data_IF_869606625408
#
_entry.id   IF_869606625408
#
_cell.length_a   1.000
_cell.length_b   1.000
_cell.length_c   1.000
_cell.angle_alpha   90.00
_cell.angle_beta   90.00
_cell.angle_gamma   90.00
#
_symmetry.space_group_name_H-M   'P 1'
#
loop_
_entity.id
_entity.type
_entity.pdbx_description
1 polymer ?
#
# COMPACT_ATOMS: atom_id res chain seq x y z
N UNK A 1 -54.66 -39.06 -42.61
CA UNK A 1 -53.99 -38.11 -42.58
C UNK A 1 -52.49 -38.31 -42.69
N UNK A 2 -51.63 -38.41 -43.91
CA UNK A 2 -50.67 -37.94 -44.05
C UNK A 2 -49.95 -37.29 -44.28
N UNK A 3 -49.15 -36.70 -43.17
CA UNK A 3 -48.24 -35.29 -42.80
C UNK A 3 -47.51 -35.16 -43.92
N UNK A 4 -47.20 -34.39 -44.52
CA UNK A 4 -46.18 -34.16 -45.93
C UNK A 4 -44.94 -33.89 -44.85
N UNK A 5 -43.88 -34.29 -44.95
CA UNK A 5 -42.46 -34.31 -44.31
C UNK A 5 -41.60 -33.21 -44.58
N UNK A 6 -42.50 -32.40 -45.50
CA UNK A 6 -41.76 -30.77 -46.04
C UNK A 6 -42.06 -29.93 -44.86
N UNK A 7 -43.37 -29.96 -44.13
CA UNK A 7 -44.05 -29.12 -43.38
C UNK A 7 -42.98 -29.36 -41.88
N UNK A 8 -42.93 -30.19 -41.40
CA UNK A 8 -42.45 -30.77 -40.38
C UNK A 8 -40.99 -29.93 -40.20
N UNK A 9 -39.92 -29.99 -41.70
CA UNK A 9 -38.53 -29.74 -41.60
C UNK A 9 -38.64 -27.79 -41.75
N UNK A 10 -39.67 -27.60 -42.12
CA UNK A 10 -40.17 -26.06 -41.92
C UNK A 10 -40.64 -25.47 -40.45
N UNK A 11 -41.66 -26.33 -39.70
CA UNK A 11 -42.21 -25.78 -38.11
C UNK A 11 -40.11 -26.23 -37.39
N UNK A 12 -39.69 -27.45 -37.45
CA UNK A 12 -38.36 -27.24 -37.06
C UNK A 12 -37.73 -26.56 -37.07
N UNK A 13 -37.39 -26.03 -38.13
CA UNK A 13 -36.46 -24.49 -38.36
C UNK A 13 -36.92 -23.15 -37.90
N UNK A 14 -38.04 -23.09 -37.64
CA UNK A 14 -38.78 -21.94 -37.23
C UNK A 14 -38.80 -22.28 -35.89
N UNK A 15 -38.76 -22.94 -35.07
CA UNK A 15 -38.59 -23.59 -33.50
C UNK A 15 -36.71 -23.27 -33.19
N UNK A 16 -36.39 -23.82 -34.24
CA UNK A 16 -34.95 -23.63 -34.04
C UNK A 16 -34.31 -22.03 -33.69
N UNK A 17 -34.40 -21.18 -34.48
CA UNK A 17 -34.59 -19.90 -34.90
C UNK A 17 -35.13 -19.18 -33.76
N UNK A 18 -36.21 -19.85 -33.05
CA UNK A 18 -36.84 -18.87 -32.13
C UNK A 18 -36.56 -19.43 -30.47
N UNK A 19 -35.61 -20.63 -30.41
CA UNK A 19 -34.76 -20.72 -29.37
C UNK A 19 -33.16 -19.97 -29.41
N UNK A 20 -32.81 -19.68 -30.90
CA UNK A 20 -31.89 -19.11 -30.87
C UNK A 20 -31.57 -17.54 -30.39
N UNK A 21 -32.95 -16.85 -30.96
CA UNK A 21 -33.36 -15.64 -30.27
C UNK A 21 -33.51 -15.33 -29.46
N UNK A 22 -34.37 -16.27 -28.16
CA UNK A 22 -34.28 -16.26 -26.98
C UNK A 22 -33.00 -16.84 -26.46
N UNK A 23 -32.08 -17.12 -26.83
CA UNK A 23 -30.82 -17.60 -26.19
C UNK A 23 -30.03 -16.68 -26.20
N UNK A 24 -29.83 -15.48 -27.39
CA UNK A 24 -29.29 -14.14 -27.61
C UNK A 24 -29.61 -13.25 -26.74
N UNK A 25 -31.06 -13.14 -26.68
CA UNK A 25 -31.85 -12.44 -25.50
C UNK A 25 -31.21 -12.57 -24.29
N UNK A 26 -31.61 -14.10 -23.87
CA UNK A 26 -30.92 -14.48 -22.66
C UNK A 26 -29.39 -13.86 -22.21
N UNK A 27 -28.62 -13.99 -22.94
CA UNK A 27 -27.19 -13.58 -23.07
C UNK A 27 -26.44 -12.08 -22.92
N UNK A 28 -27.37 -11.64 -23.74
CA UNK A 28 -27.75 -10.27 -23.95
C UNK A 28 -28.15 -9.58 -22.08
N UNK A 29 -29.15 -9.79 -21.97
CA UNK A 29 -29.12 -9.52 -20.70
C UNK A 29 -28.18 -9.79 -19.29
N UNK A 30 -28.40 -11.09 -19.34
CA UNK A 30 -27.11 -11.39 -18.69
C UNK A 30 -25.48 -10.47 -18.70
N UNK A 31 -25.43 -9.86 -19.75
CA UNK A 31 -24.07 -9.21 -20.15
C UNK A 31 -24.05 -7.96 -19.70
N UNK A 32 -25.43 -7.53 -19.92
CA UNK A 32 -26.09 -5.95 -19.15
C UNK A 32 -25.85 -6.14 -17.90
N UNK A 33 -26.75 -7.12 -17.17
CA UNK A 33 -26.57 -7.23 -15.57
C UNK A 33 -25.34 -7.50 -15.10
N UNK A 34 -24.39 -7.81 -16.07
CA UNK A 34 -22.76 -7.82 -15.15
C UNK A 34 -22.38 -6.51 -15.17
N UNK A 35 -22.85 -5.53 -16.44
CA UNK A 35 -21.90 -4.79 -16.11
C UNK A 35 -22.68 -3.58 -15.58
N UNK A 36 -23.72 -3.69 -15.03
CA UNK A 36 -24.35 -2.54 -14.04
C UNK A 36 -23.85 -3.10 -12.71
N UNK A 37 -23.44 -4.01 -12.54
CA UNK A 37 -23.30 -4.44 -10.81
C UNK A 37 -22.70 -3.83 -10.24
N UNK A 38 -21.82 -3.15 -10.72
CA UNK A 38 -19.84 -2.33 -10.41
C UNK A 38 -20.16 -1.09 -10.60
N UNK A 39 -21.16 -0.17 -10.01
CA UNK A 39 -20.25 1.35 -10.49
C UNK A 39 -19.34 1.60 -9.25
N UNK A 40 -18.20 1.57 -9.80
CA UNK A 40 -17.03 2.65 -9.13
C UNK A 40 -17.38 3.79 -9.11
N UNK A 41 -16.31 4.21 -8.29
CA UNK A 41 -15.84 6.06 -8.28
C UNK A 41 -14.71 5.93 -8.13
N UNK A 42 -14.65 7.58 -8.92
CA UNK A 42 -13.13 8.30 -8.93
C UNK A 42 -12.78 8.74 -7.64
N UNK A 43 -11.32 9.14 -7.69
CA UNK A 43 -10.78 10.22 -6.65
C UNK A 43 -9.45 10.53 -7.63
N UNK A 44 -9.46 11.64 -6.78
CA UNK A 44 -8.25 12.64 -7.27
C UNK A 44 -7.12 12.56 -6.38
N UNK A 45 -6.08 12.09 -6.41
CA UNK A 45 -4.90 12.31 -5.72
C UNK A 45 -3.68 12.88 -6.33
N UNK A 46 -3.11 13.93 -5.42
CA UNK A 46 -2.14 14.58 -5.39
C UNK A 46 -0.38 14.39 -4.90
N UNK A 47 0.32 13.94 -5.86
CA UNK A 47 1.88 13.54 -5.14
C UNK A 47 2.80 14.71 -5.61
N UNK A 48 3.65 14.79 -5.08
CA UNK A 48 4.90 15.69 -5.25
C UNK A 48 5.46 15.18 -6.29
N UNK A 49 5.36 13.69 -6.94
CA UNK A 49 5.79 13.13 -7.79
C UNK A 49 5.30 12.01 -8.38
N UNK A 50 5.28 11.50 -9.65
CA UNK A 50 4.91 10.70 -9.80
C UNK A 50 5.69 9.08 -9.26
N UNK A 51 7.16 9.28 -9.52
CA UNK A 51 7.36 8.05 -8.19
C UNK A 51 7.54 6.48 -9.08
N UNK A 52 7.41 6.61 -10.91
CA UNK A 52 6.92 5.24 -11.56
C UNK A 52 5.77 4.81 -11.22
N UNK A 53 4.55 5.66 -11.14
CA UNK A 53 2.96 6.03 -11.23
C UNK A 53 2.95 6.14 -12.87
N UNK A 54 1.50 5.03 -13.33
CA UNK A 54 1.66 5.11 -14.52
C UNK A 54 -0.05 4.47 -14.54
N UNK A 55 -0.96 4.87 -15.89
CA UNK A 55 -2.42 3.80 -15.97
C UNK A 55 -1.69 2.68 -15.81
N UNK A 56 -2.85 2.25 -15.07
CA UNK A 56 -2.73 0.33 -14.62
C UNK A 56 -2.41 0.42 -13.43
N UNK A 57 -1.30 1.21 -12.25
CA UNK A 57 -0.85 1.12 -11.49
C UNK A 57 -1.88 0.71 -10.60
N UNK A 58 -2.24 -0.55 -9.56
CA UNK A 58 -2.97 -0.98 -8.80
C UNK A 58 -2.73 0.00 -7.77
N UNK A 59 -4.27 -0.13 -6.97
CA UNK A 59 -4.35 0.37 -5.65
C UNK A 59 -4.93 -0.18 -4.72
N UNK A 60 -4.22 -0.36 -3.68
CA UNK A 60 -4.77 -1.34 -2.60
C UNK A 60 -4.84 -0.74 -1.16
N UNK A 61 -5.87 -1.29 -1.05
CA UNK A 61 -6.91 -0.75 0.48
C UNK A 61 -6.16 -1.87 1.61
N UNK A 62 -5.38 -1.61 2.55
CA UNK A 62 -4.87 -2.65 3.35
C UNK A 62 -4.12 -4.03 2.53
N UNK A 63 -3.68 -3.97 1.31
CA UNK A 63 -3.07 -4.61 0.57
C UNK A 63 -3.99 -5.26 -0.55
N UNK A 64 -5.08 -5.17 -0.30
CA UNK A 64 -6.25 -5.68 -1.27
C UNK A 64 -6.55 -4.83 -2.54
N UNK A 65 -6.32 -5.14 -3.33
CA UNK A 65 -6.33 -4.26 -4.97
C UNK A 65 -7.61 -4.07 -4.81
N UNK A 66 -8.75 -2.50 -5.15
CA UNK A 66 -9.28 -1.85 -4.92
C UNK A 66 -10.04 -1.09 -6.23
N UNK A 67 -8.54 -1.41 -6.90
CA UNK A 67 -8.53 -0.31 -8.12
C UNK A 67 -7.82 0.03 -9.20
N UNK A 68 -7.67 0.61 -9.93
CA UNK A 68 -6.44 1.58 -10.03
C UNK A 68 -6.30 2.71 -10.93
N UNK A 69 -5.08 3.19 -11.39
CA UNK A 69 -5.09 4.25 -12.23
C UNK A 69 -5.56 4.28 -13.11
N UNK A 70 -6.33 5.51 -13.34
CA UNK A 70 -6.84 5.95 -14.51
C UNK A 70 -5.99 6.49 -16.02
N UNK A 71 -6.12 7.74 -15.03
CA UNK A 71 -4.56 8.38 -15.85
C UNK A 71 -4.08 9.68 -14.56
N UNK A 72 -3.28 9.94 -15.28
CA UNK A 72 -1.99 10.98 -14.92
C UNK A 72 -1.74 12.33 -15.32
N UNK A 73 -2.00 13.97 -14.42
CA UNK A 73 -1.32 14.18 -15.47
C UNK A 73 -0.14 15.31 -14.62
N UNK A 74 0.63 16.06 -15.54
CA UNK A 74 1.88 16.54 -14.42
C UNK A 74 0.85 18.12 -14.36
N UNK A 75 0.97 19.01 -13.51
CA UNK A 75 0.78 20.10 -12.84
C UNK A 75 2.25 20.64 -12.84
N UNK A 76 2.58 22.22 -12.20
CA UNK A 76 3.34 23.12 -12.20
C UNK A 76 4.60 22.24 -10.89
N UNK A 77 3.80 21.77 -10.22
CA UNK A 77 4.40 21.55 -8.57
C UNK A 77 4.55 20.26 -8.29
N UNK A 78 3.32 19.58 -8.99
CA UNK A 78 2.87 18.27 -8.42
C UNK A 78 2.45 17.16 -9.50
N UNK A 79 1.91 16.22 -9.55
CA UNK A 79 1.43 14.85 -10.07
C UNK A 79 -0.17 14.74 -9.96
N UNK A 80 -1.27 15.06 -10.56
CA UNK A 80 -2.41 14.52 -10.26
C UNK A 80 -2.82 13.54 -10.76
N UNK A 81 -3.24 12.35 -10.42
CA UNK A 81 -3.85 11.11 -10.49
C UNK A 81 -5.12 11.29 -10.44
N UNK A 82 -5.42 10.74 -11.27
CA UNK A 82 -6.96 10.08 -11.36
C UNK A 82 -7.38 8.61 -11.26
N UNK A 83 -8.05 8.13 -10.32
CA UNK A 83 -8.08 6.48 -9.96
C UNK A 83 -9.28 6.35 -9.95
N UNK A 84 -9.34 5.19 -10.47
CA UNK A 84 -11.24 4.14 -10.66
C UNK A 84 -11.32 3.56 -9.40
N UNK A 85 -11.59 3.06 -8.13
CA UNK A 85 -11.97 2.29 -7.32
C UNK A 85 -13.67 1.29 -8.11
N UNK A 86 -13.12 -0.23 -8.29
CA UNK A 86 -13.79 -1.05 -8.88
C UNK A 86 -15.27 -1.34 -8.42
N UNK A 87 -15.38 -0.54 -7.21
CA UNK A 87 -16.27 -1.18 -6.37
C UNK A 87 -17.33 0.18 -5.31
N UNK A 88 -18.45 1.30 -5.53
CA UNK A 88 -18.56 1.48 -4.21
C UNK A 88 -19.61 1.24 -2.91
N UNK A 89 -18.95 0.39 -2.64
CA UNK A 89 -19.56 -0.42 -1.57
C UNK A 89 -17.64 -0.34 -0.45
N UNK A 90 -16.87 0.14 -1.14
CA UNK A 90 -16.01 0.51 -0.54
C UNK A 90 -15.32 1.78 -0.26
N UNK A 91 -15.73 1.58 1.08
CA UNK A 91 -16.01 2.82 1.81
C UNK A 91 -14.21 3.41 2.36
N UNK A 92 -13.50 4.04 1.64
CA UNK A 92 -12.31 4.90 2.22
C UNK A 92 -12.34 6.02 3.09
N UNK A 93 -11.44 6.02 4.48
CA UNK A 93 -11.88 6.68 5.27
C UNK A 93 -11.35 8.20 4.51
N UNK A 94 -11.78 9.39 5.29
CA UNK A 94 -11.14 10.71 4.57
C UNK A 94 -9.52 10.73 5.51
N UNK A 95 -9.17 10.17 6.59
CA UNK A 95 -8.43 10.24 7.27
C UNK A 95 -7.39 9.04 7.39
N UNK A 96 -6.82 8.72 5.77
CA UNK A 96 -5.81 7.82 5.27
C UNK A 96 -4.58 7.94 4.77
N UNK A 97 -3.80 7.47 5.04
CA UNK A 97 -2.15 7.67 4.97
C UNK A 97 -2.31 6.75 2.96
N UNK A 98 -1.40 7.55 1.99
CA UNK A 98 -1.59 7.40 0.55
C UNK A 98 -0.11 7.43 0.02
N UNK A 99 0.25 6.46 -0.16
CA UNK A 99 1.56 5.93 -0.49
C UNK A 99 1.87 5.19 -1.64
N UNK A 100 2.69 6.01 -2.52
CA UNK A 100 3.47 5.21 -3.48
C UNK A 100 4.99 4.19 -2.89
N UNK A 101 4.08 2.78 -3.23
CA UNK A 101 5.07 1.27 -2.80
C UNK A 101 5.52 1.32 -3.93
N UNK A 102 6.95 0.84 -3.93
CA UNK A 102 7.35 -0.09 -4.90
C UNK A 102 7.76 -1.48 -4.10
N UNK A 103 7.36 -2.47 -4.31
CA UNK A 103 7.32 -4.07 -4.13
C UNK A 103 8.15 -4.49 -5.04
N UNK A 104 9.34 -5.58 -4.46
CA UNK A 104 10.03 -6.07 -5.66
C UNK A 104 11.34 -6.00 -6.24
N UNK A 105 11.80 -6.59 -6.69
CA UNK A 105 13.27 -5.90 -7.75
C UNK A 105 12.67 -5.61 -8.89
N UNK A 106 11.51 -5.83 -8.93
CA UNK A 106 11.06 -5.38 -10.77
C UNK A 106 10.45 -3.90 -10.86
N UNK A 107 10.58 -3.49 -9.57
CA UNK A 107 9.99 -2.06 -9.21
C UNK A 107 8.53 -1.62 -9.82
N UNK A 108 7.68 -3.04 -9.33
CA UNK A 108 6.38 -2.56 -9.56
C UNK A 108 6.18 -1.72 -8.59
N UNK A 109 5.33 -0.77 -8.65
CA UNK A 109 4.64 0.15 -7.99
C UNK A 109 3.19 0.30 -7.94
N UNK A 110 2.80 0.47 -6.91
CA UNK A 110 1.26 0.29 -6.32
C UNK A 110 1.14 1.76 -5.47
N UNK A 111 -0.16 2.21 -5.34
CA UNK A 111 -0.68 2.89 -4.26
C UNK A 111 -1.11 2.58 -3.11
N UNK A 112 -0.51 2.36 -1.96
CA UNK A 112 -1.03 1.50 -0.88
C UNK A 112 -2.41 2.59 -0.27
N UNK A 113 -3.12 2.32 0.19
CA UNK A 113 -3.90 3.55 1.61
C UNK A 113 -4.03 2.81 2.67
N UNK A 114 -3.63 3.85 3.36
CA UNK A 114 -3.48 2.67 5.31
C UNK A 114 -4.78 3.27 5.90
N UNK A 115 -5.43 3.11 5.98
CA UNK A 115 -7.09 4.00 6.81
C UNK A 115 -6.20 4.30 8.64
N UNK A 116 -6.31 5.33 8.83
CA UNK A 116 -5.78 5.78 9.96
C UNK A 116 -6.86 5.58 10.99
N UNK A 117 -8.12 5.86 10.92
CA UNK A 117 -8.98 5.60 11.46
C UNK A 117 -9.86 4.44 11.00
N UNK A 118 -10.26 4.24 11.95
CA UNK A 118 -11.53 2.76 12.13
C UNK A 118 -13.24 3.57 11.68
N UNK A 119 -13.92 3.54 10.59
CA UNK A 119 -15.01 3.72 10.65
C UNK A 119 -16.00 2.55 11.43
N UNK A 120 -16.28 2.99 11.94
CA UNK A 120 -17.50 2.30 12.34
C UNK A 120 -18.77 1.98 11.88
N UNK A 121 -18.50 0.83 11.47
CA UNK A 121 -19.27 0.03 10.31
C UNK A 121 -21.04 -0.67 11.25
N UNK A 122 -21.19 0.79 11.33
CA UNK A 122 -23.06 0.45 11.72
C UNK A 122 -23.72 0.19 10.54
N UNK A 123 -24.41 -0.94 11.14
CA UNK A 123 -24.88 -1.90 9.82
C UNK A 123 -26.40 -1.30 9.13
N UNK A 124 -26.47 -0.12 9.57
CA UNK A 124 -27.51 0.91 9.03
C UNK A 124 -26.77 1.91 8.21
N UNK A 125 -25.74 2.23 8.21
CA UNK A 125 -25.69 3.63 7.62
C UNK A 125 -24.47 3.59 7.06
N UNK A 126 -24.23 2.71 5.75
CA UNK A 126 -23.13 2.86 4.89
C UNK A 126 -23.83 3.96 4.07
N UNK A 127 -22.99 5.03 4.28
CA UNK A 127 -23.11 6.22 3.14
C UNK A 127 -22.11 5.75 2.00
N UNK A 128 -22.82 5.69 0.86
CA UNK A 128 -22.52 5.60 -0.58
C UNK A 128 -21.36 6.83 -0.98
N UNK A 129 -20.36 6.72 -1.46
CA UNK A 129 -19.31 7.47 -1.90
C UNK A 129 -19.88 8.20 -3.30
N UNK A 130 -21.07 7.61 -3.63
CA UNK A 130 -21.62 8.37 -4.92
C UNK A 130 -23.02 9.61 -4.63
N UNK A 131 -23.00 9.39 -3.15
CA UNK A 131 -24.31 9.92 -2.45
C UNK A 131 -24.03 11.59 -2.48
N UNK A 132 -25.12 11.78 -1.98
CA UNK A 132 -25.20 13.59 -2.01
C UNK A 132 -24.50 14.29 -0.60
N UNK A 133 -24.75 12.98 0.42
CA UNK A 133 -24.57 13.26 2.14
C UNK A 133 -23.10 12.46 2.04
N UNK A 134 -22.38 12.22 1.27
CA UNK A 134 -20.78 11.70 1.32
C UNK A 134 -20.47 13.10 2.27
N UNK A 135 -20.45 13.88 1.47
CA UNK A 135 -19.41 15.16 1.81
C UNK A 135 -19.25 15.65 2.81
N UNK A 136 -20.72 15.38 3.76
CA UNK A 136 -20.88 15.09 5.53
C UNK A 136 -20.33 14.09 6.37
N UNK A 137 -19.77 13.14 5.84
CA UNK A 137 -19.53 12.07 6.47
C UNK A 137 -17.84 11.77 6.27
N UNK A 138 -17.56 11.07 7.33
CA UNK A 138 -15.68 10.27 7.40
C UNK A 138 -15.32 9.61 5.89
N UNK A 139 -15.63 9.53 5.00
CA UNK A 139 -15.14 8.85 3.88
C UNK A 139 -14.81 9.78 2.78
N UNK A 140 -14.09 9.54 1.66
CA UNK A 140 -13.75 9.87 0.66
C UNK A 140 -14.93 9.81 -0.43
N UNK A 141 -15.04 10.99 -0.67
CA UNK A 141 -16.35 11.28 -1.74
C UNK A 141 -16.27 10.94 -3.81
N UNK A 142 -16.76 10.73 -4.52
CA UNK A 142 -16.40 10.98 -5.87
C UNK A 142 -15.98 11.97 -6.32
N UNK A 143 -14.87 12.24 -7.38
CA UNK A 143 -13.98 12.96 -6.94
C UNK A 143 -13.61 14.19 -6.25
N UNK A 144 -13.61 13.49 -4.77
CA UNK A 144 -12.70 14.55 -3.99
C UNK A 144 -11.51 14.18 -3.86
N UNK A 145 -10.24 15.31 -3.13
CA UNK A 145 -9.24 15.58 -3.56
C UNK A 145 -8.21 15.14 -2.28
N UNK A 146 -7.43 14.02 -2.12
CA UNK A 146 -6.46 13.82 -1.62
C UNK A 146 -5.21 13.92 -1.67
N UNK A 147 -4.28 14.25 -0.81
CA UNK A 147 -2.59 14.10 -0.93
C UNK A 147 -2.28 12.93 -0.22
N UNK A 148 -1.43 12.55 -1.41
CA UNK A 148 -0.69 11.13 -1.19
C UNK A 148 1.21 11.47 -1.08
N UNK A 149 1.60 10.66 -0.51
CA UNK A 149 3.05 10.50 0.11
C UNK A 149 3.67 9.47 -0.63
N UNK A 150 5.26 9.97 -0.58
CA UNK A 150 5.88 8.89 -1.11
C UNK A 150 6.61 7.72 -0.17
N UNK A 151 6.12 6.49 -0.30
CA UNK A 151 6.65 5.89 0.50
C UNK A 151 7.91 4.90 0.61
N UNK A 152 7.93 3.70 0.80
CA UNK A 152 9.10 2.95 0.61
C UNK A 152 9.95 2.87 -1.15
N UNK A 153 11.12 3.10 -1.19
CA UNK A 153 11.30 2.78 -2.47
C UNK A 153 13.36 1.75 -2.37
N UNK A 154 13.12 0.76 -3.14
CA UNK A 154 13.88 0.23 -3.31
C UNK A 154 15.07 0.89 -3.78
N UNK A 155 14.98 1.93 -4.36
CA UNK A 155 16.28 2.14 -5.15
C UNK A 155 16.78 3.15 -3.48
N UNK A 156 16.26 3.62 -2.67
CA UNK A 156 16.63 4.65 -1.57
C UNK A 156 17.23 4.10 -0.10
N UNK A 157 16.91 2.48 -0.51
CA UNK A 157 17.20 1.97 0.52
C UNK A 157 18.19 0.80 -0.08
N UNK A 158 18.95 0.49 -0.98
CA UNK A 158 19.83 -0.12 -1.91
C UNK A 158 20.70 1.53 -1.93
N UNK A 159 20.88 2.54 -2.25
CA UNK A 159 21.53 4.10 -2.18
C UNK A 159 21.74 4.07 -0.66
N UNK A 160 21.30 4.23 0.47
CA UNK A 160 21.23 3.87 1.55
C UNK A 160 22.55 2.96 2.29
N UNK A 161 21.90 1.76 1.87
CA UNK A 161 22.89 0.31 2.11
C UNK A 161 24.59 0.56 1.45
N UNK A 162 24.40 0.99 0.07
CA UNK A 162 25.84 1.10 -0.60
C UNK A 162 26.38 2.62 0.10
N UNK A 163 26.04 3.57 0.58
CA UNK A 163 26.29 4.57 1.37
C UNK A 163 26.87 4.71 2.40
N UNK A 164 26.18 3.43 3.64
CA UNK A 164 26.44 2.51 4.54
C UNK A 164 28.10 1.92 4.19
N UNK A 165 27.91 1.02 3.23
CA UNK A 165 29.07 -0.26 2.91
C UNK A 165 30.09 0.88 2.62
N UNK A 166 30.34 2.19 1.93
CA UNK A 166 31.39 2.62 1.58
C UNK A 166 31.46 3.62 2.46
N UNK A 167 31.25 4.16 3.57
CA UNK A 167 31.60 4.27 4.86
C UNK A 167 32.79 3.38 5.87
N UNK A 168 31.68 2.09 5.74
CA UNK A 168 32.50 1.10 6.47
C UNK A 168 33.76 0.88 5.69
N UNK A 169 34.52 0.81 4.46
CA UNK A 169 35.17 0.66 3.49
C UNK A 169 36.31 1.78 3.52
N UNK A 170 35.78 2.60 4.61
CA UNK A 170 36.81 3.99 5.37
C UNK A 170 37.79 3.42 6.18
N UNK A 171 39.10 3.28 5.55
CA UNK A 171 40.23 2.80 6.70
C UNK A 171 40.37 4.13 7.64
N UNK A 172 39.84 5.57 7.62
CA UNK A 172 39.83 6.27 9.09
C UNK A 172 38.43 5.62 10.05
N UNK A 173 37.27 4.71 9.52
CA UNK A 173 36.41 4.35 10.41
C UNK A 173 37.20 3.37 11.34
N UNK A 174 37.97 2.69 10.45
CA UNK A 174 38.54 1.03 11.19
C UNK A 174 39.81 1.94 12.45
N UNK A 175 40.44 2.66 11.93
CA UNK A 175 41.15 3.49 12.74
C UNK A 175 40.70 3.96 13.98
N UNK A 176 39.42 4.69 13.93
CA UNK A 176 38.64 5.57 14.71
C UNK A 176 37.94 4.24 16.33
N UNK A 177 37.41 3.70 15.32
CA UNK A 177 36.85 2.51 15.88
C UNK A 177 38.13 1.43 16.72
N UNK A 178 39.37 0.85 15.91
CA UNK A 178 40.26 0.69 16.83
C UNK A 178 40.84 1.16 17.78
N UNK A 179 40.97 2.34 17.88
CA UNK A 179 41.61 3.53 18.82
C UNK A 179 40.25 3.60 19.86
N UNK A 180 39.08 3.43 19.82
CA UNK A 180 38.15 3.31 20.37
C UNK A 180 37.90 2.01 21.30
N UNK A 181 38.40 1.12 20.76
CA UNK A 181 38.44 -0.53 21.37
C UNK A 181 39.75 -0.38 22.60
N UNK A 182 40.58 0.25 21.69
CA UNK A 182 42.13 0.13 22.36
C UNK A 182 41.87 0.67 23.80
N UNK A 183 41.45 1.84 23.89
CA UNK A 183 41.30 2.80 24.66
C UNK A 183 39.84 2.30 25.56
N UNK A 184 38.85 1.56 25.48
CA UNK A 184 38.26 0.65 25.84
C UNK A 184 38.76 -0.59 27.00
N UNK A 185 39.81 -0.86 26.17
CA UNK A 185 40.46 -1.89 27.05
C UNK A 185 41.54 -1.70 28.28
N UNK A 186 42.30 -0.83 27.59
CA UNK A 186 43.01 0.41 28.78
C UNK A 186 42.09 0.90 29.99
N UNK A 187 41.49 1.80 29.72
CA UNK A 187 39.72 2.13 30.79
C UNK A 187 39.55 0.99 31.96
N UNK A 188 39.08 -0.31 30.86
CA UNK A 188 38.69 -1.49 31.93
C UNK A 188 39.92 -2.29 32.90
N UNK A 189 41.55 -2.25 32.23
CA UNK A 189 42.32 -2.74 33.33
C UNK A 189 42.47 -1.38 34.00
N UNK A 190 42.48 0.04 33.81
CA UNK A 190 42.64 0.78 34.86
C UNK A 190 41.54 0.75 35.19
N UNK A 191 40.07 0.44 36.13
CA UNK A 191 39.27 0.56 36.79
C UNK A 191 39.05 -1.01 37.62
N UNK A 192 40.02 -1.85 37.25
CA UNK A 192 40.32 -3.22 37.79
C UNK A 192 41.55 -2.71 38.72
N UNK A 193 42.65 -2.42 38.14
CA UNK A 193 43.95 -1.97 39.35
C UNK A 193 43.01 -0.98 40.21
N UNK A 194 42.61 0.00 40.16
CA UNK A 194 42.00 1.09 41.35
C UNK A 194 40.92 -0.37 42.02
N UNK A 195 39.88 -0.88 41.26
CA UNK A 195 39.08 -1.91 42.45
C UNK A 195 40.25 -2.67 43.41
N UNK A 196 41.24 -3.16 42.88
CA UNK A 196 42.20 -4.18 43.14
C UNK A 196 42.67 -3.01 44.82
N UNK A 197 43.16 -2.17 44.42
CA UNK A 197 43.78 -1.08 45.29
C UNK A 197 42.97 -0.57 46.87
N UNK A 198 41.30 -0.12 46.24
CA UNK A 198 40.30 -0.05 47.13
C UNK A 198 40.26 -1.12 47.63
N UNK A 199 40.57 -2.11 47.63
CA UNK A 199 39.93 -3.26 48.20
C UNK A 199 41.10 -4.01 49.42
N UNK A 200 42.22 -3.78 49.09
CA UNK A 200 43.65 -3.73 49.75
C UNK A 200 43.67 -2.73 50.71
N UNK A 201 43.25 -1.55 50.54
CA UNK A 201 42.83 -0.26 50.92
C UNK A 201 41.70 -0.44 52.41
N UNK A 202 41.01 -1.10 52.27
CA UNK A 202 39.70 -1.51 53.56
C UNK A 202 40.21 -2.92 54.05
N UNK A 203 41.07 -3.54 53.21
CA UNK A 203 41.48 -5.04 54.31
C UNK A 203 42.37 -4.16 55.36
N UNK A 204 43.87 -3.46 54.84
CA UNK A 204 44.58 -3.02 55.90
C UNK A 204 43.50 -1.84 57.00
N UNK A 205 42.67 -1.55 56.49
CA UNK A 205 41.73 -0.18 57.22
C UNK A 205 41.42 -1.38 58.18
N UNK A 206 40.46 -2.36 57.65
CA UNK A 206 39.68 -3.30 58.41
C UNK A 206 40.71 -4.28 59.82
N UNK A 207 41.87 -4.10 59.22
CA UNK A 207 43.14 -4.85 60.45
C UNK A 207 43.25 -4.20 61.55
N UNK A 208 43.85 -2.82 60.88
CA UNK A 208 44.09 -1.47 62.11
C UNK A 208 43.11 -1.55 63.10
N UNK A 209 41.64 -1.63 62.83
CA UNK A 209 40.61 -1.61 63.70
C UNK A 209 40.08 -2.49 64.82
N UNK A 210 41.08 -3.80 64.26
CA UNK A 210 40.39 -5.10 64.86
C UNK A 210 41.88 -5.21 66.18
N UNK A 211 42.72 -4.53 65.84
CA UNK A 211 43.77 -4.52 66.91
C UNK A 211 43.38 -3.56 68.27
#
# INVERSE_FOLDING_TARGET
MKIKSSDINVELKKIFFLLLAVMFVLSSWFFVKKQYQSRGYSIFIEFDNANGIRPGTPIRLRGINIGSVVDLTSEINSVLVLVDINNSLIAIPKNSLIETNQTGLLNDTAIDILPLDLVAQSKNMIVSPLSSECFSSRILCHLSYVEGERGLNYDDLIRATTRISQRFDDPRFFNIFYTFLQNGIEFSDNIVSISSDISRFIGIFADEIKK
#
